data_IF_109109869530
#
_entry.id   IF_109109869530
#
_cell.length_a   1.000
_cell.length_b   1.000
_cell.length_c   1.000
_cell.angle_alpha   90.00
_cell.angle_beta   90.00
_cell.angle_gamma   90.00
#
_symmetry.space_group_name_H-M   'P 1'
#
loop_
_entity.id
_entity.type
_entity.pdbx_description
1 polymer ?
#
# COMPACT_ATOMS: atom_id res chain seq x y z
N UNK A 1 6.91 -0.21 10.94
CA UNK A 1 5.56 -0.46 10.17
C UNK A 1 4.07 -0.01 11.13
N UNK A 2 3.79 1.10 11.52
CA UNK A 2 2.20 0.95 12.19
C UNK A 2 1.13 0.78 11.25
N UNK A 3 0.34 0.09 12.08
CA UNK A 3 -1.11 -0.46 11.28
C UNK A 3 -2.20 0.32 11.36
N UNK A 4 -3.04 0.91 10.70
CA UNK A 4 -4.15 2.22 10.50
C UNK A 4 -5.19 1.92 10.26
N UNK A 5 -6.35 1.72 11.36
CA UNK A 5 -7.69 1.02 11.28
C UNK A 5 -8.25 2.22 10.43
N UNK A 6 -9.24 2.31 9.79
CA UNK A 6 -10.40 2.80 8.59
C UNK A 6 -11.63 2.76 9.95
N UNK A 7 -12.19 4.24 10.26
CA UNK A 7 -13.07 4.52 10.38
C UNK A 7 -14.65 3.51 9.61
N UNK A 8 -15.30 2.91 10.19
CA UNK A 8 -16.35 2.33 9.71
C UNK A 8 -17.43 3.21 9.15
N UNK A 9 -17.31 4.19 7.45
CA UNK A 9 -18.03 4.87 7.07
C UNK A 9 -19.02 4.23 6.39
N UNK A 10 -18.46 3.31 5.84
CA UNK A 10 -18.68 1.85 4.59
C UNK A 10 -18.84 0.47 5.39
N UNK A 11 -19.71 -0.29 4.38
CA UNK A 11 -19.61 -1.71 5.01
C UNK A 11 -18.07 -2.45 4.55
N UNK A 12 -17.40 -2.05 3.42
CA UNK A 12 -16.41 -2.39 3.07
C UNK A 12 -15.15 -2.30 3.77
N UNK A 13 -15.49 -1.09 4.78
CA UNK A 13 -14.06 -0.21 5.05
C UNK A 13 -14.30 -0.94 6.61
N UNK A 14 -15.80 -1.66 7.36
CA UNK A 14 -15.41 -2.15 8.73
C UNK A 14 -14.02 -2.82 8.86
N UNK A 15 -13.93 -3.90 8.73
CA UNK A 15 -12.45 -4.63 8.24
C UNK A 15 -11.02 -4.01 7.71
N UNK A 16 -11.54 -3.07 7.17
CA UNK A 16 -9.77 -2.59 6.52
C UNK A 16 -8.76 -2.36 7.11
N UNK A 17 -7.92 -2.53 6.91
CA UNK A 17 -6.39 -2.33 7.79
C UNK A 17 -5.59 -2.15 6.75
N UNK A 18 -4.76 -1.38 6.75
CA UNK A 18 -3.57 -0.87 5.75
C UNK A 18 -2.01 -0.16 6.84
N UNK A 19 -1.56 -0.51 6.39
CA UNK A 19 0.07 -0.04 7.11
C UNK A 19 0.22 1.51 7.09
N UNK A 20 0.72 2.16 7.58
CA UNK A 20 0.86 3.71 8.22
C UNK A 20 1.82 4.23 7.30
N UNK A 21 2.46 3.79 6.41
CA UNK A 21 4.33 3.76 5.43
C UNK A 21 4.68 5.31 5.96
N UNK A 22 4.51 5.35 7.69
CA UNK A 22 5.31 6.06 7.89
C UNK A 22 7.20 6.09 7.71
N UNK A 23 7.70 4.94 7.33
CA UNK A 23 9.26 4.92 7.08
C UNK A 23 9.63 5.10 5.55
N UNK A 24 8.61 5.60 4.51
CA UNK A 24 8.74 5.10 3.14
C UNK A 24 9.15 6.74 2.95
N UNK A 25 10.13 7.19 2.33
CA UNK A 25 10.85 8.39 2.22
C UNK A 25 10.40 9.07 1.22
N UNK A 26 10.14 7.90 -0.45
CA UNK A 26 10.10 7.73 -1.75
C UNK A 26 8.65 7.58 -2.34
N UNK A 27 8.16 7.83 -2.66
CA UNK A 27 6.87 7.01 -3.43
C UNK A 27 7.51 6.56 -5.01
N UNK A 28 8.32 7.06 -5.92
CA UNK A 28 8.95 6.72 -7.32
C UNK A 28 10.26 6.41 -6.96
N UNK A 29 10.66 5.12 -7.78
CA UNK A 29 11.32 4.25 -7.80
C UNK A 29 12.13 4.16 -8.93
N UNK A 30 13.62 4.32 -8.35
CA UNK A 30 14.47 4.33 -9.57
C UNK A 30 14.20 3.91 -10.95
N UNK A 31 13.98 4.72 -11.92
CA UNK A 31 13.75 4.39 -13.31
C UNK A 31 14.89 2.84 -13.97
N UNK A 32 15.76 3.25 -13.41
CA UNK A 32 16.99 2.08 -14.32
C UNK A 32 17.06 0.81 -13.50
N UNK A 33 16.15 0.56 -12.05
CA UNK A 33 16.01 -0.21 -11.56
C UNK A 33 15.06 -1.03 -12.04
N UNK A 34 14.04 -0.71 -12.78
CA UNK A 34 12.99 -1.31 -12.77
C UNK A 34 13.03 -2.24 -14.19
N UNK A 35 12.09 -3.69 -13.84
CA UNK A 35 11.77 -4.66 -14.97
C UNK A 35 10.21 -4.84 -15.02
N UNK A 36 9.54 -4.81 -16.40
CA UNK A 36 8.67 -5.15 -16.34
C UNK A 36 8.07 -6.93 -15.85
N UNK A 37 7.39 -6.54 -14.88
CA UNK A 37 6.89 -8.03 -14.36
C UNK A 37 5.19 -8.21 -15.34
N UNK A 38 5.26 -9.51 -15.87
CA UNK A 38 4.17 -10.47 -16.51
C UNK A 38 3.32 -10.78 -15.20
N UNK A 39 1.92 -11.03 -15.26
CA UNK A 39 1.12 -11.71 -14.53
C UNK A 39 0.36 -13.03 -15.28
N UNK A 40 0.67 -14.11 -14.73
CA UNK A 40 0.39 -15.31 -15.52
C UNK A 40 -1.14 -15.58 -15.00
N UNK A 41 -1.77 -15.08 -14.42
CA UNK A 41 -3.37 -15.77 -13.90
C UNK A 41 -3.79 -16.70 -12.84
#
# INVERSE_FOLDING_TARGET
MAVRKFKPVTPGQRNKVISAFEEITCTIPEKYLLEPIRKTG
#
